data_IF_974204432440
#
_entry.id   IF_974204432440
#
_cell.length_a   1.000
_cell.length_b   1.000
_cell.length_c   1.000
_cell.angle_alpha   90.00
_cell.angle_beta   90.00
_cell.angle_gamma   90.00
#
_symmetry.space_group_name_H-M   'P 1'
#
loop_
_entity.id
_entity.type
_entity.pdbx_description
1 polymer ?
#
# COMPACT_ATOMS: atom_id res chain seq x y z
N UNK A 1 -3.06 -7.70 -6.87
CA UNK A 1 -2.01 -8.14 -6.13
C UNK A 1 -0.55 -8.52 -6.36
N UNK A 2 0.28 -8.56 -5.53
CA UNK A 2 1.62 -8.76 -6.12
C UNK A 2 1.65 -10.77 -5.86
N UNK A 3 2.45 -11.01 -7.32
CA UNK A 3 2.66 -12.55 -7.00
C UNK A 3 4.65 -13.19 -6.17
N UNK A 4 4.64 -11.62 -6.11
CA UNK A 4 6.41 -11.88 -5.86
C UNK A 4 6.60 -11.22 -4.54
N UNK A 5 7.58 -11.40 -3.51
CA UNK A 5 7.86 -11.14 -2.35
C UNK A 5 9.24 -11.06 -2.02
N UNK A 6 9.74 -9.92 -2.22
CA UNK A 6 11.42 -10.11 -2.25
C UNK A 6 11.76 -9.59 -0.59
N UNK A 7 11.07 -8.77 0.12
CA UNK A 7 10.83 -8.58 1.48
C UNK A 7 10.13 -8.19 2.09
N UNK A 8 9.56 -8.38 3.50
CA UNK A 8 8.14 -8.30 3.99
C UNK A 8 8.31 -6.91 5.07
N UNK A 9 9.67 -6.81 5.79
CA UNK A 9 10.09 -5.48 6.15
C UNK A 9 9.03 -4.06 5.72
N UNK A 10 8.36 -3.31 6.66
CA UNK A 10 7.56 -2.43 6.31
C UNK A 10 6.40 -2.21 6.16
N UNK A 11 6.03 -3.48 5.31
CA UNK A 11 4.91 -3.93 4.30
C UNK A 11 3.58 -2.93 5.49
N UNK A 12 3.68 -4.24 6.82
CA UNK A 12 2.90 -3.28 8.11
C UNK A 12 2.22 -2.58 7.94
N UNK A 13 3.49 -1.42 8.17
CA UNK A 13 3.59 0.30 8.58
C UNK A 13 2.76 0.65 7.89
N UNK A 14 3.38 0.82 6.32
CA UNK A 14 2.73 1.26 4.87
C UNK A 14 1.13 0.77 5.09
N UNK A 15 1.12 -0.16 5.24
CA UNK A 15 -0.14 -0.58 5.24
C UNK A 15 -1.66 0.58 6.17
N UNK A 16 -1.00 0.87 7.59
CA UNK A 16 -1.38 1.01 8.79
C UNK A 16 -1.23 2.75 8.78
N UNK A 17 -0.37 3.56 8.15
CA UNK A 17 0.18 4.26 7.90
C UNK A 17 -0.96 5.23 6.89
N UNK A 18 -1.24 4.29 5.47
CA UNK A 18 -2.31 4.85 4.56
C UNK A 18 -3.44 4.68 5.15
N UNK A 19 -3.90 3.25 5.72
CA UNK A 19 -4.86 3.21 6.31
C UNK A 19 -5.75 3.68 7.58
N UNK A 20 -4.86 4.44 8.41
CA UNK A 20 -5.15 5.30 9.57
C UNK A 20 -5.84 6.60 8.78
N UNK A 21 -4.46 7.27 7.54
CA UNK A 21 -5.23 8.53 7.47
C UNK A 21 -6.29 8.34 6.38
N UNK A 22 -6.94 7.07 5.75
CA UNK A 22 -8.06 7.32 5.33
C UNK A 22 -8.78 6.75 6.28
N UNK A 23 -9.41 6.37 7.33
CA UNK A 23 -9.98 6.16 8.52
C UNK A 23 -10.12 7.24 9.07
N UNK A 24 -9.02 8.29 9.33
CA UNK A 24 -9.28 9.66 10.15
C UNK A 24 -9.69 10.57 9.06
N UNK A 25 -9.86 10.42 7.73
CA UNK A 25 -10.51 11.13 6.45
C UNK A 25 -11.74 10.84 6.33
N UNK A 26 -12.22 9.51 7.11
CA UNK A 26 -13.71 9.24 7.24
C UNK A 26 -14.17 8.40 6.26
N UNK A 27 -13.20 7.42 5.54
CA UNK A 27 -13.34 6.75 4.41
C UNK A 27 -14.08 5.62 4.65
N UNK A 28 -14.66 4.69 4.25
CA UNK A 28 -15.52 3.48 4.07
C UNK A 28 -14.57 2.62 4.48
N UNK A 29 -14.77 1.31 5.31
CA UNK A 29 -13.68 0.46 5.89
C UNK A 29 -13.44 -0.40 4.40
N UNK A 30 -13.79 -0.71 3.22
CA UNK A 30 -13.51 -1.24 2.16
C UNK A 30 -12.86 -0.56 1.17
N UNK A 31 -12.60 0.99 1.48
CA UNK A 31 -11.66 1.70 0.82
C UNK A 31 -10.34 1.82 1.38
N UNK A 32 -10.78 2.07 3.01
CA UNK A 32 -9.09 2.17 4.28
C UNK A 32 -8.55 0.40 3.71
N UNK A 33 -9.21 -0.50 3.83
CA UNK A 33 -8.42 -1.77 3.61
C UNK A 33 -8.13 -2.13 2.20
N UNK A 34 -8.75 -1.64 0.93
CA UNK A 34 -8.28 -1.14 0.15
C UNK A 34 -7.04 -0.32 -0.34
N UNK A 35 -6.96 0.26 0.40
CA UNK A 35 -5.68 1.78 -0.07
C UNK A 35 -4.49 0.91 0.95
N UNK A 36 -4.54 0.83 1.93
CA UNK A 36 -3.81 0.18 3.15
C UNK A 36 -3.00 -1.05 2.55
N UNK A 37 -4.06 -2.18 1.87
CA UNK A 37 -3.53 -3.40 1.09
C UNK A 37 -2.51 -2.76 -0.25
N UNK A 38 -3.27 -1.91 -0.99
CA UNK A 38 -2.29 -1.73 -2.02
C UNK A 38 -0.75 -0.69 -1.44
N UNK A 39 -0.79 -0.01 -0.38
CA UNK A 39 0.83 0.08 0.05
C UNK A 39 1.40 -0.93 0.80
N UNK A 40 0.98 -1.54 1.73
CA UNK A 40 1.42 -3.19 1.85
C UNK A 40 2.05 -3.72 0.65
N UNK A 41 1.37 -3.74 -0.47
CA UNK A 41 1.53 -4.66 -1.49
C UNK A 41 2.65 -4.38 -2.09
N UNK A 42 2.87 -2.66 -2.29
CA UNK A 42 4.31 -2.33 -2.77
C UNK A 42 5.59 -2.60 -2.34
N UNK A 43 5.57 -2.38 -0.92
CA UNK A 43 6.40 -2.37 -0.08
C UNK A 43 7.30 -3.97 -0.14
N UNK A 44 5.96 -4.90 0.19
CA UNK A 44 6.84 -6.07 0.07
C UNK A 44 7.59 -6.70 -1.18
N UNK A 45 7.45 -5.49 -1.90
CA UNK A 45 8.60 -5.70 -3.36
C UNK A 45 9.80 -5.00 -3.20
N UNK A 46 10.22 -4.34 -1.97
CA UNK A 46 11.17 -3.30 -1.64
C UNK A 46 12.36 -4.57 -0.79
N UNK A 47 13.48 -4.26 -1.03
CA UNK A 47 14.24 -4.96 -0.12
C UNK A 47 14.96 -3.62 1.26
N UNK A 48 14.27 -3.96 2.06
CA UNK A 48 14.12 -3.29 3.55
C UNK A 48 13.24 -1.86 2.77
N UNK A 49 13.52 -0.87 3.56
CA UNK A 49 13.56 0.68 3.16
C UNK A 49 13.81 1.39 2.43
N UNK A 50 14.67 0.72 1.11
CA UNK A 50 15.14 1.22 -0.09
C UNK A 50 14.61 2.29 -0.92
N UNK A 51 13.52 2.11 -1.16
CA UNK A 51 12.02 2.76 -1.31
C UNK A 51 10.85 2.90 -0.73
N UNK A 52 9.95 3.62 -0.87
CA UNK A 52 8.73 4.05 0.20
C UNK A 52 7.82 4.88 -1.27
N UNK A 53 6.34 4.48 -0.53
CA UNK A 53 5.38 4.83 -1.22
C UNK A 53 4.82 6.23 -1.38
N UNK A 54 4.42 6.42 -2.75
CA UNK A 54 4.46 8.25 -3.41
C UNK A 54 3.48 7.65 -3.80
N UNK A 55 2.44 9.23 -4.03
CA UNK A 55 1.12 9.72 -4.61
C UNK A 55 1.11 8.93 -6.06
N UNK A 56 2.48 9.03 -6.77
CA UNK A 56 2.90 8.64 -8.01
C UNK A 56 2.75 7.07 -8.15
N UNK A 57 3.59 6.42 -7.70
CA UNK A 57 3.29 5.05 -7.38
C UNK A 57 2.36 4.52 -6.95
N UNK A 58 1.79 4.88 -6.00
CA UNK A 58 0.54 4.32 -5.59
C UNK A 58 -0.67 4.41 -6.49
N UNK A 59 -0.63 5.43 -7.14
CA UNK A 59 -2.46 5.67 -8.64
C UNK A 59 -1.73 4.66 -9.33
N UNK A 60 -0.67 4.58 -9.92
CA UNK A 60 -0.52 3.39 -11.03
C UNK A 60 -0.54 2.25 -10.34
N UNK A 61 -0.03 1.80 -9.20
CA UNK A 61 -0.51 0.59 -8.72
C UNK A 61 -1.93 0.33 -8.41
N UNK A 62 -2.56 1.01 -8.15
CA UNK A 62 -4.59 1.06 -7.98
C UNK A 62 -4.45 1.21 -9.20
N UNK A 63 -4.33 1.83 -10.13
CA UNK A 63 -4.96 1.69 -12.02
C UNK A 63 -4.94 0.42 -11.85
N UNK A 64 -3.30 -0.22 -11.79
CA UNK A 64 -3.12 -1.98 -12.44
C UNK A 64 -3.46 -2.78 -11.87
N UNK A 65 -4.52 -2.88 -10.61
CA UNK A 65 -5.42 -3.06 -9.56
C UNK A 65 -6.46 -3.31 -10.48
N UNK A 66 -7.45 -2.20 -11.15
CA UNK A 66 -8.37 -1.68 -11.47
C UNK A 66 -8.86 -2.26 -12.42
N UNK A 67 -7.76 -2.44 -13.06
CA UNK A 67 -7.83 -3.00 -14.62
C UNK A 67 -8.18 -4.04 -14.32
#
# INVERSE_FOLDING_TARGET
FTTEVVDATGAGDAYFALSSLCAAAGYPGELIGFAGNCAGAMIVRVLGNAESVTPTNLYQFISSVLK
#
